data_IF_698675871669
#
_entry.id   IF_698675871669
#
_cell.length_a   1.000
_cell.length_b   1.000
_cell.length_c   1.000
_cell.angle_alpha   90.00
_cell.angle_beta   90.00
_cell.angle_gamma   90.00
#
_symmetry.space_group_name_H-M   'P 1'
#
loop_
_entity.id
_entity.type
_entity.pdbx_description
1 polymer ?
#
# COMPACT_ATOMS: atom_id res chain seq x y z
N UNK A 1 -0.91 8.30 -15.86
CA UNK A 1 -0.92 7.06 -14.80
C UNK A 1 -2.06 6.28 -15.39
N UNK A 2 -3.35 6.50 -15.85
CA UNK A 2 -4.23 5.44 -16.33
C UNK A 2 -3.63 4.56 -17.44
N UNK A 3 -2.54 4.85 -18.43
CA UNK A 3 -2.23 4.24 -19.28
C UNK A 3 -1.18 3.66 -18.48
N UNK A 4 -0.39 3.50 -17.56
CA UNK A 4 0.47 2.76 -16.80
C UNK A 4 -0.34 1.79 -16.24
N UNK A 5 -1.86 1.75 -15.27
CA UNK A 5 -2.15 0.67 -14.58
C UNK A 5 -2.76 -0.27 -15.54
N UNK A 6 -2.74 0.08 -17.33
CA UNK A 6 -2.79 -0.66 -18.41
C UNK A 6 -2.05 -2.00 -18.53
N UNK A 7 -1.53 -1.60 -18.41
CA UNK A 7 0.02 -2.87 -18.61
C UNK A 7 0.06 -3.98 -17.45
N UNK A 8 -0.53 -5.37 -17.79
CA UNK A 8 -0.78 -6.36 -17.14
C UNK A 8 1.14 -6.68 -16.34
N UNK A 9 0.40 -6.49 -14.65
CA UNK A 9 1.47 -6.73 -13.88
C UNK A 9 2.11 -8.58 -14.24
N UNK A 10 1.86 -9.15 -15.16
CA UNK A 10 2.39 -10.41 -15.23
C UNK A 10 3.45 -9.83 -16.23
N UNK A 11 3.44 -9.18 -16.94
CA UNK A 11 4.37 -8.46 -18.44
C UNK A 11 5.17 -8.23 -17.99
N UNK A 12 5.31 -7.37 -16.69
CA UNK A 12 6.62 -7.06 -16.58
C UNK A 12 7.16 -7.36 -15.46
N UNK A 13 7.12 -9.00 -14.74
CA UNK A 13 7.20 -9.49 -13.86
C UNK A 13 8.84 -9.71 -13.97
N UNK A 14 8.93 -10.28 -15.67
CA UNK A 14 10.32 -10.99 -16.06
C UNK A 14 11.20 -9.62 -16.32
N UNK A 15 11.10 -8.53 -16.82
CA UNK A 15 12.14 -7.36 -17.05
C UNK A 15 12.18 -7.03 -15.23
N UNK A 16 11.27 -6.27 -14.50
CA UNK A 16 11.95 -5.90 -13.17
C UNK A 16 12.20 -7.31 -12.34
N UNK A 17 12.07 -8.70 -12.86
CA UNK A 17 13.46 -9.71 -12.20
C UNK A 17 14.62 -9.53 -12.35
N UNK A 18 14.78 -9.24 -13.53
CA UNK A 18 16.41 -8.88 -14.07
C UNK A 18 16.93 -7.55 -13.87
N UNK A 19 16.00 -6.73 -13.45
CA UNK A 19 16.67 -4.93 -13.07
C UNK A 19 17.11 -5.63 -11.93
N UNK A 20 16.36 -6.11 -10.61
CA UNK A 20 16.51 -6.30 -9.11
C UNK A 20 17.38 -7.59 -8.95
N UNK A 21 17.61 -8.35 -10.08
CA UNK A 21 19.03 -9.38 -10.26
C UNK A 21 20.08 -8.45 -10.51
N UNK A 22 20.27 -7.26 -11.17
CA UNK A 22 21.08 -6.65 -11.62
C UNK A 22 21.70 -6.21 -10.66
N UNK A 23 20.60 -5.22 -9.94
CA UNK A 23 21.00 -4.38 -8.70
C UNK A 23 21.19 -5.37 -7.46
N UNK A 24 21.26 -6.40 -7.18
CA UNK A 24 21.38 -7.37 -6.54
C UNK A 24 20.96 -7.51 -5.39
N UNK A 25 19.46 -6.71 -5.77
CA UNK A 25 18.48 -6.98 -4.58
C UNK A 25 17.39 -8.14 -4.31
N UNK A 26 17.90 -9.07 -5.55
CA UNK A 26 16.84 -10.94 -4.76
C UNK A 26 17.31 -10.87 -3.63
N UNK A 27 16.43 -12.00 -2.84
CA UNK A 27 16.87 -12.45 -1.38
C UNK A 27 16.57 -10.89 -0.78
N UNK A 28 16.13 -10.03 -0.93
CA UNK A 28 15.98 -8.87 0.17
C UNK A 28 14.66 -8.21 -0.06
N UNK A 29 14.06 -7.53 1.37
CA UNK A 29 12.77 -6.79 1.13
C UNK A 29 12.75 -5.60 0.08
N UNK A 30 14.14 -5.28 -0.20
CA UNK A 30 13.94 -3.78 -1.31
C UNK A 30 12.64 -3.93 -2.36
N UNK A 31 12.94 -4.99 -3.05
CA UNK A 31 12.35 -5.30 -4.33
C UNK A 31 10.64 -5.22 -4.26
N UNK A 32 10.47 -5.24 -2.86
CA UNK A 32 8.77 -5.29 -2.20
C UNK A 32 8.74 -3.95 -1.62
N UNK A 33 9.33 -3.22 -1.26
CA UNK A 33 9.21 -1.98 -0.70
C UNK A 33 9.57 -0.66 -1.78
N UNK A 34 10.35 -0.83 -2.10
CA UNK A 34 10.99 0.71 -2.68
C UNK A 34 10.14 1.10 -3.88
N UNK A 35 10.03 -0.42 -4.77
CA UNK A 35 9.02 -0.45 -6.33
C UNK A 35 8.03 -0.07 -6.02
N UNK A 36 7.31 -0.27 -4.68
CA UNK A 36 6.37 -0.21 -4.56
C UNK A 36 5.57 0.77 -3.43
N UNK A 37 6.76 1.75 -3.30
CA UNK A 37 6.54 2.86 -2.35
C UNK A 37 5.67 3.98 -2.88
N UNK A 38 5.72 4.17 -4.16
CA UNK A 38 5.17 4.98 -5.30
C UNK A 38 4.43 4.60 -6.47
N UNK A 39 3.56 4.05 -5.50
CA UNK A 39 2.57 3.30 -7.11
C UNK A 39 1.47 4.04 -7.50
N UNK A 40 1.23 3.80 -8.69
CA UNK A 40 0.12 4.75 -9.54
C UNK A 40 -1.32 5.17 -9.07
N UNK A 41 -1.71 4.36 -8.37
CA UNK A 41 -3.09 3.74 -7.70
C UNK A 41 -3.26 5.48 -6.58
N UNK A 42 -1.82 5.18 -5.81
CA UNK A 42 -2.11 6.35 -4.81
C UNK A 42 -1.60 7.36 -5.33
N UNK A 43 -0.55 8.02 -6.19
CA UNK A 43 -0.74 9.31 -6.77
C UNK A 43 -1.64 10.13 -7.50
N UNK A 44 -2.59 8.64 -8.16
CA UNK A 44 -3.81 9.28 -8.25
C UNK A 44 -5.09 9.83 -7.49
N UNK A 45 -4.90 8.62 -6.76
CA UNK A 45 -5.67 8.82 -5.56
C UNK A 45 -5.56 10.11 -4.77
N UNK A 46 -4.68 10.01 -3.53
CA UNK A 46 -4.04 11.31 -3.62
C UNK A 46 -4.35 12.73 -4.35
N UNK A 47 -3.91 12.64 -5.87
CA UNK A 47 -4.24 13.63 -6.89
C UNK A 47 -6.04 13.99 -6.95
N UNK A 48 -6.37 13.23 -7.00
CA UNK A 48 -7.82 13.29 -6.82
C UNK A 48 -8.40 13.95 -5.40
N UNK A 49 -8.25 13.86 -4.39
CA UNK A 49 -8.30 14.49 -2.90
C UNK A 49 -7.87 16.01 -2.68
N UNK A 50 -6.82 16.27 -3.54
CA UNK A 50 -6.32 17.75 -3.29
C UNK A 50 -6.37 18.59 -3.77
N UNK A 51 -7.11 17.74 -5.17
CA UNK A 51 -7.96 18.52 -5.94
C UNK A 51 -9.49 19.07 -5.67
N UNK A 52 -9.49 18.66 -4.60
CA UNK A 52 -11.27 19.05 -3.74
C UNK A 52 -10.84 19.77 -3.11
N UNK A 53 -9.58 20.23 -2.57
CA UNK A 53 -9.23 21.38 -1.37
C UNK A 53 -9.20 22.47 -2.41
N UNK A 54 -10.38 23.75 -1.47
CA UNK A 54 -10.68 24.86 -1.87
C UNK A 54 -9.51 25.83 -2.11
N UNK A 55 -9.37 26.02 -3.19
CA UNK A 55 -8.08 27.63 -3.44
C UNK A 55 -8.13 28.47 -2.33
N UNK A 56 -9.38 28.93 -2.22
CA UNK A 56 -9.47 29.90 -1.27
C UNK A 56 -8.89 29.80 0.14
N UNK A 57 -8.68 28.61 0.45
CA UNK A 57 -7.84 28.47 1.67
C UNK A 57 -6.10 28.46 1.84
N UNK A 58 -6.06 27.78 0.55
CA UNK A 58 -4.54 28.12 0.43
C UNK A 58 -4.14 29.65 0.19
N UNK A 59 -5.28 30.47 -0.62
CA UNK A 59 -4.62 32.05 -0.74
C UNK A 59 -5.01 32.84 0.48
N UNK A 60 -5.51 32.25 1.61
CA UNK A 60 -5.85 33.17 3.31
C UNK A 60 -4.31 32.38 3.72
N UNK A 61 -3.77 31.38 3.67
CA UNK A 61 -2.68 30.91 4.07
C UNK A 61 -1.37 31.48 3.29
N UNK A 62 -1.21 32.12 2.40
CA UNK A 62 -0.54 33.01 1.51
C UNK A 62 -0.20 34.36 2.37
N UNK A 63 -1.55 34.73 2.77
CA UNK A 63 -1.90 35.92 3.37
C UNK A 63 -1.50 36.07 4.43
N UNK A 64 -1.59 34.83 5.07
CA UNK A 64 -1.03 34.78 6.50
C UNK A 64 0.52 35.08 6.57
N UNK A 65 0.74 34.99 5.54
CA UNK A 65 2.67 34.65 5.26
C UNK A 65 3.16 33.26 5.46
N UNK A 66 2.27 31.97 5.10
CA UNK A 66 2.49 30.78 5.33
C UNK A 66 3.22 30.32 3.96
N UNK A 67 4.61 29.70 3.98
CA UNK A 67 5.58 29.34 2.72
C UNK A 67 4.39 27.82 2.23
N UNK A 68 5.12 27.85 1.03
CA UNK A 68 4.33 26.59 -0.09
C UNK A 68 4.23 25.09 1.28
N UNK A 69 5.66 25.09 1.63
CA UNK A 69 5.87 23.84 2.98
C UNK A 69 5.03 24.22 3.56
N UNK A 70 5.40 25.39 4.54
CA UNK A 70 3.82 25.64 5.54
C UNK A 70 2.58 25.10 4.73
N UNK A 71 2.36 25.73 4.45
CA UNK A 71 0.76 25.53 4.19
C UNK A 71 0.21 23.60 3.20
N UNK A 72 1.22 23.04 3.09
CA UNK A 72 1.16 22.24 3.14
C UNK A 72 0.91 21.21 4.13
N UNK A 73 1.90 21.34 5.03
CA UNK A 73 1.85 20.60 6.29
C UNK A 73 0.59 21.19 7.32
N UNK A 74 0.22 22.16 7.32
CA UNK A 74 -0.38 22.78 8.36
C UNK A 74 -2.10 23.16 7.87
N UNK A 75 -2.72 22.85 6.47
CA UNK A 75 -3.29 23.23 5.82
C UNK A 75 -4.05 21.51 5.20
N UNK A 76 -3.03 21.44 4.17
CA UNK A 76 -3.40 20.59 2.75
C UNK A 76 -3.58 18.93 3.55
N UNK A 77 -2.30 18.26 4.39
CA UNK A 77 -2.10 17.38 5.24
C UNK A 77 -3.35 16.87 5.73
N UNK A 78 -3.89 17.78 7.11
CA UNK A 78 -4.78 17.53 7.77
C UNK A 78 -6.32 17.43 6.87
N UNK A 79 -6.55 18.58 6.25
CA UNK A 79 -7.60 18.46 5.11
C UNK A 79 -7.72 17.36 4.57
N UNK A 80 -6.96 16.11 3.82
CA UNK A 80 -6.46 14.99 3.25
C UNK A 80 -6.78 14.11 3.83
N UNK A 81 -6.46 13.98 5.33
CA UNK A 81 -5.73 13.00 6.42
C UNK A 81 -6.47 11.80 6.18
N UNK A 82 -8.15 11.97 5.84
CA UNK A 82 -8.97 10.81 5.84
C UNK A 82 -8.46 9.82 4.75
N UNK A 83 -8.25 10.59 3.47
CA UNK A 83 -7.93 10.00 2.04
C UNK A 83 -6.71 9.60 2.49
N UNK A 84 -5.73 9.81 3.05
CA UNK A 84 -3.88 9.38 3.57
C UNK A 84 -4.74 8.06 4.23
N UNK A 85 -5.66 7.92 5.31
CA UNK A 85 -5.58 6.83 6.03
C UNK A 85 -6.24 5.77 5.04
N UNK A 86 -7.61 5.92 4.39
CA UNK A 86 -8.11 5.58 3.07
C UNK A 86 -6.99 4.59 2.33
N UNK A 87 -5.92 5.38 1.78
CA UNK A 87 -4.89 4.91 1.13
C UNK A 87 -4.33 3.90 1.53
N UNK A 88 -3.18 4.34 3.05
CA UNK A 88 -2.73 3.82 4.05
C UNK A 88 -3.24 2.30 3.87
N UNK A 89 -4.53 2.26 3.69
CA UNK A 89 -5.32 0.62 4.48
C UNK A 89 -5.01 0.07 3.30
N UNK A 90 -5.65 0.48 2.36
CA UNK A 90 -5.47 -0.47 0.91
C UNK A 90 -3.95 -0.79 0.42
N UNK A 91 -3.32 0.33 0.65
CA UNK A 91 -1.74 0.00 0.08
C UNK A 91 -1.40 -1.36 1.13
N UNK A 92 -1.17 -0.92 2.42
CA UNK A 92 -1.34 -2.36 3.46
C UNK A 92 -1.75 -3.25 3.18
N UNK A 93 -2.79 -3.22 3.01
CA UNK A 93 -3.75 -4.51 2.65
C UNK A 93 -3.42 -5.22 1.63
N UNK A 94 -2.79 -4.76 0.03
CA UNK A 94 -2.43 -5.13 -1.15
C UNK A 94 -1.32 -5.69 -1.00
N UNK A 95 -0.20 -4.94 -0.06
CA UNK A 95 0.87 -5.47 0.12
C UNK A 95 1.11 -6.49 0.80
N UNK A 96 0.49 -6.51 2.23
CA UNK A 96 0.59 -7.71 3.22
C UNK A 96 -0.47 -9.21 2.36
N UNK A 97 -1.36 -8.55 1.32
CA UNK A 97 -1.63 -10.10 0.98
C UNK A 97 -1.19 -10.71 -0.37
N UNK A 98 -0.05 -9.51 -0.99
CA UNK A 98 0.98 -9.98 -1.58
C UNK A 98 1.64 -11.29 -1.75
N UNK A 99 1.55 -12.51 -2.65
CA UNK A 99 2.09 -13.34 -2.96
C UNK A 99 2.75 -13.79 -3.85
N UNK A 100 2.69 -13.01 -5.13
CA UNK A 100 3.33 -13.06 -6.46
C UNK A 100 4.76 -12.74 -6.50
N UNK A 101 4.99 -11.27 -5.89
CA UNK A 101 5.99 -10.75 -5.84
C UNK A 101 7.34 -11.53 -5.06
N UNK A 102 6.60 -11.70 -3.56
CA UNK A 102 7.37 -12.40 -2.84
C UNK A 102 7.72 -13.21 -3.20
N UNK A 103 7.05 -14.55 -3.67
CA UNK A 103 7.37 -15.98 -4.35
C UNK A 103 8.62 -16.09 -5.64
N UNK A 104 8.57 -14.21 -6.26
CA UNK A 104 9.32 -13.83 -7.52
C UNK A 104 10.97 -13.50 -6.87
N UNK A 105 10.61 -12.98 -6.10
CA UNK A 105 11.90 -11.84 -5.39
C UNK A 105 12.57 -12.90 -3.99
N UNK A 106 12.11 -13.56 -3.40
CA UNK A 106 12.35 -14.22 -1.70
C UNK A 106 13.10 -15.52 -1.96
N UNK A 107 13.80 -15.82 -1.66
CA UNK A 107 14.24 -17.43 -1.64
C UNK A 107 15.10 -18.04 -0.18
N UNK A 108 15.27 -17.39 0.48
CA UNK A 108 15.12 -17.64 2.38
C UNK A 108 14.25 -17.79 2.94
N UNK A 109 14.13 -18.73 4.31
CA UNK A 109 12.77 -18.48 4.80
C UNK A 109 12.88 -17.39 5.87
N UNK A 110 13.96 -16.69 6.38
CA UNK A 110 14.28 -15.66 6.85
C UNK A 110 13.95 -14.27 6.19
N UNK A 111 13.60 -13.91 4.85
CA UNK A 111 13.05 -13.19 4.45
C UNK A 111 11.40 -13.12 4.09
N UNK A 112 10.83 -14.53 4.30
CA UNK A 112 9.72 -14.94 3.10
C UNK A 112 8.88 -13.44 4.33
N UNK A 113 7.88 -13.42 3.60
CA UNK A 113 6.15 -12.84 4.18
C UNK A 113 5.46 -13.84 4.75
N UNK A 114 4.44 -13.17 5.63
CA UNK A 114 3.78 -14.07 6.45
C UNK A 114 2.88 -14.78 5.34
N UNK A 115 2.73 -14.66 3.91
CA UNK A 115 2.03 -15.41 2.84
C UNK A 115 3.25 -16.60 2.56
N UNK A 116 4.38 -16.14 2.15
CA UNK A 116 4.97 -17.66 1.63
C UNK A 116 5.43 -17.98 2.90
N UNK A 117 5.50 -17.47 4.22
CA UNK A 117 5.33 -18.71 5.16
C UNK A 117 4.66 -19.78 5.51
N UNK A 118 3.65 -19.53 4.86
CA UNK A 118 2.07 -20.05 5.48
C UNK A 118 2.33 -21.18 4.26
N UNK A 119 2.64 -20.79 3.08
CA UNK A 119 2.60 -21.41 1.73
C UNK A 119 3.67 -22.60 2.29
N UNK A 120 5.36 -22.57 2.97
CA UNK A 120 6.04 -23.13 3.08
C UNK A 120 5.40 -24.19 3.97
N UNK A 121 4.97 -24.00 5.13
CA UNK A 121 4.42 -24.90 6.06
C UNK A 121 3.29 -26.06 5.16
N UNK A 122 2.41 -25.56 3.91
CA UNK A 122 1.63 -26.24 3.18
C UNK A 122 2.83 -27.13 2.67
N UNK A 123 3.78 -26.98 2.01
CA UNK A 123 4.78 -27.80 1.65
C UNK A 123 5.50 -28.60 1.96
N UNK A 124 6.46 -28.53 2.84
CA UNK A 124 7.11 -28.76 3.67
C UNK A 124 6.47 -30.38 4.41
N UNK A 125 5.39 -30.14 4.29
CA UNK A 125 4.84 -31.62 4.86
C UNK A 125 3.84 -32.08 4.78
N UNK A 126 3.69 -32.92 3.65
CA UNK A 126 3.11 -34.06 2.69
C UNK A 126 1.60 -34.79 4.18
N UNK A 127 1.81 -34.21 5.08
CA UNK A 127 1.27 -34.79 6.24
C UNK A 127 -0.03 -33.70 6.93
N UNK A 128 -0.74 -33.63 6.92
CA UNK A 128 -2.20 -32.71 7.44
C UNK A 128 -2.33 -31.87 8.12
N UNK A 129 -1.09 -31.19 8.13
CA UNK A 129 -1.27 -30.09 9.50
C UNK A 129 -2.14 -29.24 9.12
N UNK A 130 -2.70 -29.03 8.60
CA UNK A 130 -4.26 -28.60 8.46
C UNK A 130 -4.55 -27.00 10.03
N UNK A 131 -4.43 -28.20 11.01
CA UNK A 131 -4.03 -27.17 12.47
C UNK A 131 -3.22 -25.93 12.19
N UNK A 132 -2.36 -26.25 12.04
CA UNK A 132 -0.67 -25.17 11.67
C UNK A 132 -1.44 -24.26 10.86
N UNK A 133 -1.56 -24.58 9.39
CA UNK A 133 -2.12 -23.97 8.62
C UNK A 133 -3.43 -22.81 9.12
N UNK A 134 -4.27 -23.50 9.58
CA UNK A 134 -5.46 -22.52 9.87
C UNK A 134 -5.01 -21.90 10.79
N UNK A 135 -4.10 -21.62 11.95
CA UNK A 135 -3.67 -20.88 12.74
C UNK A 135 -2.69 -19.84 12.75
N UNK A 136 -2.33 -20.16 11.15
CA UNK A 136 -1.15 -19.42 11.35
C UNK A 136 -1.78 -18.23 10.35
N UNK A 137 -3.02 -18.80 9.47
CA UNK A 137 -3.66 -17.47 8.74
C UNK A 137 -4.57 -17.08 9.80
N UNK A 138 -4.91 -17.60 10.86
CA UNK A 138 -5.90 -16.59 11.71
C UNK A 138 -4.60 -15.38 12.54
N UNK A 139 -3.23 -16.23 12.28
CA UNK A 139 -2.78 -15.15 13.04
C UNK A 139 -2.24 -13.44 11.92
N UNK A 140 -1.95 -14.04 10.78
CA UNK A 140 -1.89 -12.95 9.59
C UNK A 140 -3.27 -12.33 9.41
N UNK A 141 -4.25 -12.47 10.00
CA UNK A 141 -5.29 -11.57 9.81
C UNK A 141 -5.24 -10.26 10.64
N UNK A 142 -4.50 -11.16 11.99
CA UNK A 142 -4.46 -9.85 13.18
C UNK A 142 -3.99 -8.62 12.65
N UNK A 143 -2.89 -8.34 12.51
CA UNK A 143 -2.42 -6.99 11.74
C UNK A 143 -3.15 -6.55 10.80
N UNK A 144 -3.83 -6.57 10.30
CA UNK A 144 -5.10 -6.22 8.95
C UNK A 144 -6.01 -5.53 10.46
N UNK A 145 -6.50 -6.37 10.74
CA UNK A 145 -8.55 -6.15 11.61
C UNK A 145 -7.11 -4.99 12.76
N UNK A 146 -5.80 -5.24 13.03
CA UNK A 146 -5.53 -3.88 14.23
C UNK A 146 -5.72 -2.98 13.36
N UNK A 147 -4.74 -2.47 12.24
CA UNK A 147 -4.76 -1.50 11.41
C UNK A 147 -6.22 -0.92 10.86
N UNK A 148 -6.67 -1.78 10.53
CA UNK A 148 -8.42 -1.37 10.29
C UNK A 148 -9.23 -1.15 11.20
N UNK A 149 -9.28 -1.40 12.48
CA UNK A 149 -9.50 -0.77 13.10
C UNK A 149 -9.05 0.67 13.61
N UNK A 150 -7.77 0.52 13.61
CA UNK A 150 -6.74 2.46 13.98
C UNK A 150 -7.22 3.64 12.77
N UNK A 151 -7.77 2.98 11.86
CA UNK A 151 -8.01 3.73 9.96
C UNK A 151 -9.74 3.70 9.98
N UNK A 152 -10.46 3.16 10.79
CA UNK A 152 -11.87 2.68 10.00
C UNK A 152 -12.53 4.31 9.90
N UNK A 153 -12.02 5.40 10.90
CA UNK A 153 -12.93 6.69 10.92
C UNK A 153 -12.30 6.97 9.84
N UNK A 154 -10.88 7.43 9.58
CA UNK A 154 -10.53 7.77 8.14
C UNK A 154 -10.84 6.92 6.81
N UNK A 155 -11.47 5.98 6.87
CA UNK A 155 -12.02 5.22 5.73
C UNK A 155 -13.25 5.52 5.44
N UNK A 156 -13.79 5.77 6.09
CA UNK A 156 -15.05 5.69 6.11
C UNK A 156 -15.29 7.63 5.75
N UNK A 157 -15.10 8.17 6.56
CA UNK A 157 -14.96 9.50 5.77
C UNK A 157 -14.30 9.61 4.42
N UNK A 158 -13.34 9.19 4.11
CA UNK A 158 -12.99 9.40 2.80
C UNK A 158 -14.00 9.00 1.81
N UNK A 159 -14.31 7.78 2.14
CA UNK A 159 -15.25 7.20 0.87
C UNK A 159 -16.73 8.42 0.85
N UNK A 160 -16.97 9.11 1.72
CA UNK A 160 -18.19 9.94 1.82
C UNK A 160 -17.91 11.55 0.89
N UNK A 161 -16.35 12.02 1.14
CA UNK A 161 -16.00 13.18 -0.02
C UNK A 161 -16.73 13.53 -1.26
N UNK A 162 -16.35 11.77 -2.05
CA UNK A 162 -17.11 11.67 -3.29
C UNK A 162 -18.42 11.98 -3.45
N UNK A 163 -19.17 11.45 -2.27
CA UNK A 163 -20.66 11.04 -2.61
C UNK A 163 -21.78 11.94 -2.38
N UNK A 164 -21.10 13.31 -2.36
CA UNK A 164 -21.88 14.31 -2.38
C UNK A 164 -21.38 15.00 -3.58
N UNK A 165 -22.24 15.27 -4.67
CA UNK A 165 -22.30 15.68 -5.56
C UNK A 165 -23.19 17.30 -5.33
N UNK A 166 -22.28 18.27 -5.90
CA UNK A 166 -23.36 19.35 -6.32
C UNK A 166 -23.11 19.63 -8.09
#
# INVERSE_FOLDING_TARGET
VLGTVMIPVSVQLVPNYLLMARLGWLNTLLPLIIPTSANAFGIFWMRQYMYSIPDELLDAGRLDGATEFGLYWRIVVPLVRPALGALALFVFTTSWNDFLLPLVYLRSQDTFTVQLMIDSIFRVKFQQNFHLLMSASVLAIIPMTILFFTLQKQFVAGLTVGSVKE
#
